data_IF_151739198472
#
_entry.id   IF_151739198472
#
_cell.length_a   1.000
_cell.length_b   1.000
_cell.length_c   1.000
_cell.angle_alpha   90.00
_cell.angle_beta   90.00
_cell.angle_gamma   90.00
#
_symmetry.space_group_name_H-M   'P 1'
#
loop_
_entity.id
_entity.type
_entity.pdbx_description
1 polymer ?
#
# COMPACT_ATOMS: atom_id res chain seq x y z
N UNK A 1 24.72 -9.38 -33.31
CA UNK A 1 24.15 -7.75 -33.06
C UNK A 1 23.35 -6.73 -33.84
N UNK A 2 22.50 -6.41 -33.64
CA UNK A 2 21.84 -5.69 -34.87
C UNK A 2 21.91 -4.18 -34.27
N UNK A 3 22.57 -3.56 -35.27
CA UNK A 3 22.82 -1.95 -35.00
C UNK A 3 21.60 -0.99 -34.90
N UNK A 4 22.09 -0.36 -33.54
CA UNK A 4 20.78 0.75 -32.95
C UNK A 4 20.22 1.53 -34.28
N UNK A 5 21.08 1.88 -35.38
CA UNK A 5 20.29 2.46 -36.43
C UNK A 5 19.71 1.79 -37.41
N UNK A 6 19.63 0.16 -37.50
CA UNK A 6 18.96 -0.66 -38.18
C UNK A 6 17.58 -0.71 -37.21
N UNK A 7 17.70 -0.92 -36.13
CA UNK A 7 16.43 -1.17 -35.55
C UNK A 7 15.62 0.18 -35.24
N UNK A 8 16.23 1.67 -35.36
CA UNK A 8 15.51 3.02 -35.52
C UNK A 8 14.80 3.14 -36.66
N UNK A 9 15.37 2.32 -37.58
CA UNK A 9 14.84 2.73 -39.13
C UNK A 9 13.83 1.99 -39.22
N UNK A 10 13.44 0.52 -39.09
CA UNK A 10 12.25 0.11 -38.90
C UNK A 10 11.46 -0.03 -37.93
N UNK A 11 11.51 0.80 -37.14
CA UNK A 11 10.24 0.98 -35.82
C UNK A 11 10.09 2.81 -36.31
N UNK A 12 10.77 3.44 -37.10
CA UNK A 12 9.83 4.23 -37.53
C UNK A 12 9.31 4.11 -38.64
N UNK A 13 9.58 3.00 -39.34
CA UNK A 13 8.40 2.64 -40.74
C UNK A 13 7.39 1.67 -40.45
N UNK A 14 7.90 1.43 -39.27
CA UNK A 14 6.06 0.24 -38.40
C UNK A 14 5.52 1.48 -37.91
N UNK A 15 5.92 2.39 -37.10
CA UNK A 15 4.91 3.35 -36.38
C UNK A 15 3.87 3.61 -37.43
N UNK A 16 3.73 4.06 -38.64
CA UNK A 16 3.08 4.77 -39.44
C UNK A 16 1.98 3.84 -39.18
N UNK A 17 2.59 2.35 -39.59
CA UNK A 17 1.27 1.61 -39.95
C UNK A 17 0.86 0.99 -38.51
N UNK A 18 1.44 0.78 -37.59
CA UNK A 18 0.99 0.74 -36.56
C UNK A 18 0.20 1.22 -35.80
N UNK A 19 0.23 2.57 -36.54
CA UNK A 19 -0.84 4.19 -36.17
C UNK A 19 -2.40 3.55 -36.57
N UNK A 20 -2.06 3.48 -37.77
CA UNK A 20 -3.76 2.88 -38.78
C UNK A 20 -3.70 1.59 -38.30
N UNK A 21 -3.22 0.62 -38.05
CA UNK A 21 -3.40 -0.54 -37.36
C UNK A 21 -4.49 -0.11 -36.32
N UNK A 22 -3.56 0.64 -35.02
CA UNK A 22 -4.21 0.55 -33.87
C UNK A 22 -5.50 1.15 -33.70
N UNK A 23 -5.39 2.55 -34.42
CA UNK A 23 -6.63 3.00 -35.24
C UNK A 23 -8.15 2.24 -35.47
N UNK A 24 -7.99 1.27 -36.49
CA UNK A 24 -8.70 0.35 -36.84
C UNK A 24 -9.13 -0.68 -35.86
N UNK A 25 -7.83 -1.54 -34.84
CA UNK A 25 -8.61 -2.28 -33.92
C UNK A 25 -9.23 -1.66 -32.61
N UNK A 26 -9.11 -0.07 -32.61
CA UNK A 26 -9.65 0.35 -31.38
C UNK A 26 -10.82 0.38 -31.93
N UNK A 27 -10.88 1.21 -33.43
CA UNK A 27 -12.93 1.53 -33.91
C UNK A 27 -12.92 0.52 -33.74
N UNK A 28 -12.69 -1.31 -34.36
CA UNK A 28 -13.62 -2.02 -34.47
C UNK A 28 -13.82 -2.67 -33.29
N UNK A 29 -13.32 -2.54 -32.01
CA UNK A 29 -13.24 -2.94 -30.54
C UNK A 29 -14.24 -2.19 -30.14
N UNK A 30 -14.22 -0.88 -30.17
CA UNK A 30 -15.01 -0.09 -29.89
C UNK A 30 -16.70 -0.31 -30.64
N UNK A 31 -16.87 -0.78 -32.03
CA UNK A 31 -18.00 -1.05 -32.65
C UNK A 31 -18.28 -2.02 -32.00
N UNK A 32 -17.76 -3.08 -31.96
CA UNK A 32 -18.24 -4.68 -31.51
C UNK A 32 -18.48 -4.33 -29.73
N UNK A 33 -17.73 -3.60 -29.07
CA UNK A 33 -18.48 -3.30 -27.57
C UNK A 33 -19.53 -2.46 -27.75
N UNK A 34 -19.87 -1.61 -28.63
CA UNK A 34 -21.33 -0.80 -28.61
C UNK A 34 -22.24 -1.84 -29.09
N UNK A 35 -22.16 -2.65 -30.29
CA UNK A 35 -23.19 -3.46 -30.87
C UNK A 35 -23.69 -4.72 -30.35
N UNK A 36 -22.62 -5.73 -29.64
CA UNK A 36 -22.24 -6.75 -29.20
C UNK A 36 -22.94 -6.77 -27.53
N UNK A 37 -22.45 -5.87 -26.62
CA UNK A 37 -22.34 -5.68 -25.32
C UNK A 37 -24.11 -5.63 -25.00
N UNK A 38 -24.80 -6.99 -24.46
CA UNK A 38 -25.77 -6.94 -23.34
C UNK A 38 -25.65 -5.73 -23.06
N UNK A 39 -27.58 -5.16 -22.66
CA UNK A 39 -27.44 -3.74 -22.08
C UNK A 39 -26.73 -4.00 -20.54
N UNK A 40 -26.06 -5.13 -19.84
CA UNK A 40 -25.45 -5.14 -18.62
C UNK A 40 -24.44 -4.40 -18.98
N UNK A 41 -23.58 -4.82 -19.93
CA UNK A 41 -22.18 -4.71 -20.21
C UNK A 41 -21.98 -2.93 -20.54
N UNK A 42 -23.01 -2.56 -21.44
CA UNK A 42 -22.90 -1.40 -21.64
C UNK A 42 -23.33 -0.12 -20.66
N UNK A 43 -24.05 -0.69 -19.89
CA UNK A 43 -24.13 0.32 -18.62
C UNK A 43 -22.49 0.29 -17.71
N UNK A 44 -21.57 -0.40 -18.24
CA UNK A 44 -19.97 -0.45 -17.53
C UNK A 44 -19.68 0.43 -18.34
N UNK A 45 -19.79 0.40 -19.75
CA UNK A 45 -18.89 1.01 -20.87
C UNK A 45 -19.32 2.84 -20.70
N UNK A 46 -20.57 3.07 -20.20
CA UNK A 46 -21.17 4.44 -20.67
C UNK A 46 -20.83 4.90 -19.57
N UNK A 47 -20.99 4.07 -18.64
CA UNK A 47 -20.53 4.86 -17.30
C UNK A 47 -18.74 5.24 -17.03
N UNK A 48 -18.45 6.13 -17.47
CA UNK A 48 -17.36 7.27 -17.76
C UNK A 48 -15.86 6.43 -17.86
N UNK A 49 -16.03 5.45 -18.54
CA UNK A 49 -14.84 4.11 -18.68
C UNK A 49 -14.41 4.77 -20.06
N UNK A 50 -12.40 4.94 -19.92
CA UNK A 50 -12.05 5.76 -20.92
C UNK A 50 -10.91 4.76 -21.69
N UNK A 51 -11.06 4.79 -23.07
CA UNK A 51 -10.30 3.86 -23.64
C UNK A 51 -8.95 4.78 -24.45
N UNK A 52 -7.48 4.28 -23.71
CA UNK A 52 -6.68 4.27 -24.38
C UNK A 52 -6.16 3.96 -25.33
N UNK A 53 -5.64 3.85 -26.48
CA UNK A 53 -4.74 3.38 -27.46
C UNK A 53 -3.44 3.78 -26.61
N UNK A 54 -2.27 3.25 -27.23
CA UNK A 54 -0.81 3.15 -27.17
C UNK A 54 0.02 2.17 -27.98
N UNK A 55 0.74 3.00 -28.75
CA UNK A 55 1.89 2.46 -29.22
C UNK A 55 3.14 2.84 -28.45
N UNK A 56 3.38 1.22 -28.38
CA UNK A 56 4.79 1.21 -27.54
C UNK A 56 5.89 2.76 -28.15
N UNK A 57 6.53 3.87 -27.12
CA UNK A 57 7.49 4.30 -27.50
C UNK A 57 8.79 3.68 -27.90
N UNK A 58 9.49 4.28 -29.06
CA UNK A 58 10.68 3.47 -29.34
C UNK A 58 11.72 3.26 -28.36
N UNK A 59 12.26 4.13 -27.54
CA UNK A 59 13.01 3.53 -26.57
C UNK A 59 12.69 2.30 -25.59
N UNK A 60 11.74 2.40 -25.62
CA UNK A 60 10.54 1.18 -24.65
C UNK A 60 11.11 0.18 -25.33
N UNK A 61 10.31 -0.09 -26.31
CA UNK A 61 10.78 -0.97 -27.68
C UNK A 61 12.37 -1.90 -27.86
N UNK A 62 12.74 -0.29 -28.01
CA UNK A 62 14.66 -1.16 -28.04
C UNK A 62 15.19 -1.38 -26.54
N UNK A 63 14.42 -0.93 -25.61
CA UNK A 63 14.81 -2.12 -24.15
C UNK A 63 14.15 -3.29 -23.98
N UNK A 64 12.81 -3.49 -24.34
CA UNK A 64 12.71 -4.70 -24.11
C UNK A 64 12.60 -5.65 -25.32
N UNK A 65 13.38 -5.40 -26.57
CA UNK A 65 13.89 -5.74 -27.52
C UNK A 65 15.05 -6.72 -27.41
N UNK A 66 15.89 -5.80 -27.10
CA UNK A 66 17.40 -6.29 -26.04
C UNK A 66 16.96 -7.16 -24.46
N UNK A 67 16.40 -6.62 -24.16
CA UNK A 67 15.67 -7.55 -22.56
C UNK A 67 15.66 -9.38 -23.09
N UNK A 68 14.57 -9.49 -24.05
CA UNK A 68 13.98 -10.87 -24.16
C UNK A 68 15.04 -11.13 -25.84
N UNK A 69 16.23 -10.60 -25.98
CA UNK A 69 16.93 -11.24 -27.10
C UNK A 69 16.74 -10.90 -28.42
N UNK A 70 15.71 -9.85 -28.60
CA UNK A 70 15.27 -10.06 -30.87
C UNK A 70 17.01 -9.99 -31.19
N UNK A 71 16.68 -11.04 -32.08
CA UNK A 71 17.96 -11.13 -33.00
C UNK A 71 18.23 -10.36 -34.42
N UNK A 72 16.55 -9.82 -34.80
CA UNK A 72 16.36 -8.78 -35.89
C UNK A 72 14.91 -8.14 -35.55
N UNK A 73 15.37 -7.09 -36.61
CA UNK A 73 14.00 -5.99 -36.39
C UNK A 73 13.07 -6.57 -37.21
N UNK A 74 12.73 -7.51 -37.76
CA UNK A 74 11.28 -8.17 -38.35
C UNK A 74 11.10 -9.02 -37.53
N UNK A 75 11.19 -9.52 -36.23
CA UNK A 75 11.04 -10.34 -35.08
C UNK A 75 10.31 -9.32 -34.16
N UNK A 76 10.45 -8.20 -34.28
CA UNK A 76 10.44 -7.12 -33.81
C UNK A 76 8.10 -7.10 -33.42
N UNK A 77 7.62 -7.06 -34.40
CA UNK A 77 6.02 -7.07 -34.27
C UNK A 77 5.99 -8.75 -33.52
N UNK A 78 6.81 -9.15 -34.02
CA UNK A 78 6.10 -10.91 -33.65
C UNK A 78 6.45 -10.98 -32.24
N UNK A 79 8.19 -10.53 -31.31
CA UNK A 79 8.09 -11.13 -30.03
C UNK A 79 7.74 -9.64 -28.93
N UNK A 80 7.25 -8.55 -29.51
CA UNK A 80 6.85 -7.53 -28.47
C UNK A 80 5.57 -7.65 -28.20
N UNK A 81 5.00 -8.50 -27.29
CA UNK A 81 3.50 -8.82 -26.90
C UNK A 81 2.47 -7.64 -27.11
N UNK A 82 3.40 -6.33 -26.57
CA UNK A 82 2.89 -5.09 -25.94
C UNK A 82 3.54 -3.79 -26.90
N UNK A 83 3.50 -4.10 -28.00
CA UNK A 83 3.70 -3.04 -29.04
C UNK A 83 2.82 -2.39 -29.14
N UNK A 84 1.87 -3.26 -29.49
CA UNK A 84 0.31 -1.79 -29.99
C UNK A 84 -0.60 -2.64 -28.54
N UNK A 85 -1.11 -1.51 -27.72
CA UNK A 85 -1.69 -1.88 -26.43
C UNK A 85 -2.77 -0.77 -26.20
N UNK A 86 -3.81 -1.76 -26.13
CA UNK A 86 -5.16 -0.73 -25.47
C UNK A 86 -5.24 -0.94 -23.98
N UNK A 87 -5.54 0.13 -23.64
CA UNK A 87 -6.42 0.32 -21.92
C UNK A 87 -7.71 0.36 -21.95
N UNK A 88 -8.86 -0.40 -21.26
CA UNK A 88 -10.44 0.42 -20.95
C UNK A 88 -9.93 0.09 -19.30
N UNK A 89 -10.63 1.23 -19.04
CA UNK A 89 -10.62 1.85 -17.55
C UNK A 89 -12.34 1.15 -17.22
N UNK A 90 -12.85 0.56 -16.04
CA UNK A 90 -13.99 0.91 -15.67
C UNK A 90 -14.06 1.74 -14.28
N UNK A 91 -15.45 1.76 -14.06
CA UNK A 91 -15.56 2.53 -12.71
C UNK A 91 -14.96 2.02 -11.19
N UNK A 92 -15.08 0.48 -11.65
CA UNK A 92 -14.82 -0.54 -10.43
C UNK A 92 -14.00 -1.70 -10.94
N UNK A 93 -13.70 -2.50 -9.88
CA UNK A 93 -12.65 -3.68 -10.42
C UNK A 93 -13.58 -4.83 -10.55
N UNK A 94 -14.45 -4.88 -9.89
CA UNK A 94 -15.92 -5.90 -10.51
C UNK A 94 -16.04 -5.76 -11.60
N UNK A 95 -16.79 -4.47 -12.29
CA UNK A 95 -16.72 -4.30 -13.63
C UNK A 95 -15.62 -4.48 -14.59
N UNK A 96 -14.53 -4.55 -13.85
CA UNK A 96 -13.14 -4.40 -14.49
C UNK A 96 -13.10 -6.28 -15.50
N UNK A 97 -13.43 -6.67 -13.85
CA UNK A 97 -13.47 -8.17 -13.81
C UNK A 97 -14.15 -9.09 -15.02
N UNK A 98 -15.39 -8.30 -14.47
CA UNK A 98 -17.08 -8.95 -15.69
C UNK A 98 -16.37 -8.84 -17.09
N UNK A 99 -16.04 -7.65 -17.23
CA UNK A 99 -15.70 -7.00 -18.74
C UNK A 99 -14.42 -7.91 -19.39
N UNK A 100 -13.51 -8.25 -18.27
CA UNK A 100 -12.48 -9.04 -18.51
C UNK A 100 -12.92 -10.63 -19.30
N UNK A 101 -13.92 -10.90 -18.42
CA UNK A 101 -14.44 -12.43 -18.55
C UNK A 101 -15.40 -12.33 -20.17
N UNK A 102 -15.76 -11.31 -20.28
CA UNK A 102 -17.15 -11.62 -21.34
C UNK A 102 -16.22 -11.12 -22.19
N UNK A 103 -14.89 -10.45 -22.79
CA UNK A 103 -13.55 -10.33 -23.64
C UNK A 103 -13.11 -12.06 -23.79
N UNK A 104 -13.08 -12.19 -22.83
CA UNK A 104 -12.14 -13.84 -22.78
C UNK A 104 -13.30 -14.97 -23.34
N UNK A 105 -14.62 -14.94 -22.70
CA UNK A 105 -15.49 -15.78 -23.66
C UNK A 105 -15.49 -15.75 -24.90
N UNK A 106 -15.85 -14.03 -25.59
CA UNK A 106 -16.27 -14.02 -26.88
C UNK A 106 -14.83 -14.32 -27.43
N UNK A 107 -14.05 -14.17 -27.21
CA UNK A 107 -12.46 -14.41 -28.04
C UNK A 107 -12.22 -15.99 -27.94
N UNK A 108 -12.96 -16.54 -27.49
CA UNK A 108 -13.21 -18.55 -27.18
C UNK A 108 -14.01 -18.27 -28.30
N UNK A 109 -15.20 -17.84 -28.00
CA UNK A 109 -16.40 -17.96 -28.89
C UNK A 109 -16.50 -17.70 -30.17
N UNK A 110 -15.93 -16.66 -30.69
CA UNK A 110 -16.02 -16.24 -32.31
C UNK A 110 -14.62 -16.42 -32.84
N UNK A 111 -14.49 -17.41 -33.77
CA UNK A 111 -13.46 -17.16 -34.76
C UNK A 111 -13.45 -15.49 -35.62
N UNK A 112 -14.50 -15.34 -36.04
CA UNK A 112 -15.06 -14.59 -36.89
C UNK A 112 -14.19 -12.87 -37.29
N UNK A 113 -14.02 -12.58 -35.92
CA UNK A 113 -13.63 -11.20 -36.15
C UNK A 113 -12.31 -10.91 -35.58
N UNK A 114 -11.72 -11.89 -34.86
CA UNK A 114 -9.93 -12.03 -35.17
C UNK A 114 -9.76 -13.00 -35.88
N UNK A 115 -9.11 -12.41 -36.94
CA UNK A 115 -8.41 -13.30 -38.18
C UNK A 115 -7.72 -14.25 -37.57
N UNK A 116 -7.66 -14.77 -38.50
CA UNK A 116 -7.45 -16.90 -38.08
C UNK A 116 -6.20 -16.40 -36.78
N UNK A 117 -6.43 -16.92 -35.46
CA UNK A 117 -5.40 -16.69 -34.24
C UNK A 117 -4.25 -17.58 -34.60
N UNK A 118 -3.17 -17.22 -35.29
CA UNK A 118 -1.76 -17.90 -35.52
C UNK A 118 -1.46 -18.08 -34.44
N UNK A 119 -2.04 -18.09 -32.84
CA UNK A 119 -2.04 -18.42 -32.02
C UNK A 119 -2.65 -18.50 -30.52
N UNK A 120 -2.96 -19.16 -29.51
CA UNK A 120 -3.60 -19.57 -28.66
C UNK A 120 -3.82 -18.22 -27.80
N UNK A 121 -4.78 -17.15 -27.80
CA UNK A 121 -4.79 -16.30 -26.81
C UNK A 121 -4.55 -16.18 -25.32
N UNK A 122 -3.10 -15.61 -24.35
CA UNK A 122 -2.96 -15.79 -23.08
C UNK A 122 -3.94 -14.91 -22.48
N UNK A 123 -4.56 -15.26 -21.56
CA UNK A 123 -5.01 -14.88 -20.45
C UNK A 123 -4.15 -15.10 -18.79
N UNK A 124 -3.90 -13.36 -18.47
CA UNK A 124 -3.28 -13.56 -17.62
C UNK A 124 -3.73 -12.43 -16.48
N UNK A 125 -4.28 -13.40 -15.77
CA UNK A 125 -4.37 -12.38 -14.36
C UNK A 125 -3.64 -12.21 -13.80
N UNK A 126 -2.92 -10.64 -13.92
CA UNK A 126 -1.09 -10.50 -13.21
C UNK A 126 -1.32 -9.93 -11.99
N UNK A 127 -1.56 -10.75 -11.01
CA UNK A 127 -1.07 -10.38 -9.74
C UNK A 127 -0.02 -11.89 -9.39
N UNK A 128 0.94 -12.26 -10.30
CA UNK A 128 1.82 -13.01 -9.32
C UNK A 128 3.07 -13.07 -10.65
N UNK A 129 4.16 -13.29 -9.70
CA UNK A 129 5.85 -12.68 -9.72
C UNK A 129 6.10 -13.23 -10.97
N UNK A 130 6.07 -12.85 -12.42
CA UNK A 130 6.87 -13.17 -13.24
C UNK A 130 7.21 -12.13 -14.47
N UNK A 131 8.53 -12.43 -14.63
CA UNK A 131 9.21 -11.85 -15.79
C UNK A 131 9.24 -9.88 -16.04
N UNK A 132 8.06 -9.19 -15.39
CA UNK A 132 8.48 -8.01 -14.92
C UNK A 132 8.37 -7.62 -13.59
N UNK A 133 9.51 -6.71 -13.40
CA UNK A 133 9.86 -5.92 -11.60
C UNK A 133 8.43 -5.80 -11.11
N UNK A 134 7.09 -5.57 -11.79
CA UNK A 134 5.30 -5.11 -10.99
C UNK A 134 5.15 -6.43 -10.43
N UNK A 135 5.25 -6.67 -9.53
CA UNK A 135 4.91 -8.19 -9.03
C UNK A 135 4.16 -7.39 -7.84
N UNK A 136 3.10 -8.76 -6.79
CA UNK A 136 2.12 -7.95 -5.84
C UNK A 136 2.79 -6.93 -5.20
N UNK A 137 4.13 -7.04 -4.95
CA UNK A 137 5.30 -6.24 -4.04
C UNK A 137 5.15 -4.60 -4.34
N UNK A 138 4.60 -3.97 -5.61
CA UNK A 138 4.10 -2.87 -5.91
C UNK A 138 2.90 -2.66 -5.90
N UNK A 139 1.79 -3.47 -5.66
CA UNK A 139 0.40 -3.45 -5.78
C UNK A 139 -0.33 -3.38 -7.21
N UNK A 140 0.37 -3.08 -8.05
CA UNK A 140 -0.16 -3.37 -10.01
C UNK A 140 -1.22 -4.09 -9.64
N UNK A 141 -2.18 -3.58 -10.42
CA UNK A 141 -3.53 -4.63 -10.42
C UNK A 141 -4.24 -4.44 -12.03
N UNK A 142 -3.94 -4.72 -12.77
CA UNK A 142 -4.93 -4.87 -14.26
C UNK A 142 -5.03 -6.19 -14.55
N UNK A 143 -5.90 -6.85 -15.55
CA UNK A 143 -6.24 -7.82 -16.32
C UNK A 143 -5.79 -8.30 -17.60
N UNK A 144 -4.79 -8.38 -18.30
CA UNK A 144 -4.11 -8.20 -19.66
C UNK A 144 -4.94 -9.83 -20.33
N UNK A 145 -5.33 -9.63 -21.41
CA UNK A 145 -5.26 -9.96 -22.58
C UNK A 145 -4.61 -10.32 -23.93
N UNK A 146 -3.51 -10.71 -24.05
CA UNK A 146 -3.06 -10.49 -25.38
C UNK A 146 -3.20 -11.67 -26.81
N UNK A 147 -3.42 -11.34 -27.55
CA UNK A 147 -3.74 -11.97 -28.81
C UNK A 147 -3.40 -11.09 -30.13
N UNK A 148 -2.77 -12.39 -31.43
CA UNK A 148 -1.99 -11.88 -32.60
C UNK A 148 -3.47 -11.42 -33.46
N UNK A 149 -3.57 -9.78 -34.01
CA UNK A 149 -4.72 -9.68 -35.31
C UNK A 149 -3.70 -9.95 -36.52
N UNK A 150 -3.99 -10.32 -37.31
CA UNK A 150 -4.15 -10.66 -38.80
C UNK A 150 -4.30 -9.00 -39.62
N UNK A 151 -3.85 -8.46 -39.83
CA UNK A 151 -4.30 -7.16 -40.78
C UNK A 151 -4.68 -8.04 -42.07
N UNK A 152 -4.38 -9.05 -42.33
CA UNK A 152 -5.03 -9.27 -43.87
C UNK A 152 -4.02 -8.59 -45.13
N UNK A 153 -4.29 -8.56 -46.16
CA UNK A 153 -3.70 -8.23 -47.09
C UNK A 153 -4.14 -6.92 -47.66
N UNK A 154 -4.92 -5.88 -46.83
CA UNK A 154 -5.13 -4.73 -46.94
C UNK A 154 -5.15 -3.82 -46.47
N UNK A 155 -3.52 -3.90 -45.88
CA UNK A 155 -3.02 -2.54 -45.13
C UNK A 155 -1.21 -3.02 -45.46
N UNK A 156 -1.25 -3.86 -46.76
CA UNK A 156 -0.07 -4.74 -46.70
C UNK A 156 0.82 -4.59 -48.23
N UNK A 157 0.68 -3.40 -49.01
CA UNK A 157 1.18 -3.25 -50.46
C UNK A 157 2.61 -3.00 -50.08
N UNK A 158 2.76 -2.13 -48.47
CA UNK A 158 4.27 -1.74 -48.54
C UNK A 158 4.83 -2.34 -47.05
N UNK A 159 4.05 -3.52 -46.53
CA UNK A 159 4.55 -4.15 -45.32
C UNK A 159 4.31 -5.81 -44.94
N UNK A 160 5.50 -6.10 -45.10
CA UNK A 160 5.98 -7.59 -45.14
C UNK A 160 4.83 -8.50 -43.34
N UNK A 161 4.50 -7.65 -42.62
CA UNK A 161 3.91 -7.50 -41.21
C UNK A 161 2.43 -7.76 -41.72
N UNK A 162 1.74 -8.97 -41.71
CA UNK A 162 0.52 -9.30 -41.79
C UNK A 162 -0.02 -9.50 -40.01
N UNK A 163 0.90 -9.71 -39.67
CA UNK A 163 0.02 -10.83 -37.79
C UNK A 163 0.94 -9.47 -37.00
N UNK A 164 0.05 -8.82 -35.91
CA UNK A 164 0.60 -8.04 -35.24
C UNK A 164 0.08 -8.26 -33.27
N UNK A 165 0.92 -8.59 -32.92
CA UNK A 165 0.91 -8.87 -31.57
C UNK A 165 -0.23 -7.45 -30.46
N UNK A 166 -1.20 -7.82 -29.71
CA UNK A 166 -1.93 -6.52 -29.18
C UNK A 166 -2.18 -7.22 -28.05
N UNK A 167 -1.90 -6.20 -26.73
CA UNK A 167 -2.08 -6.42 -25.90
C UNK A 167 -3.24 -5.07 -25.14
N UNK A 168 -4.52 -5.97 -24.76
CA UNK A 168 -5.60 -5.25 -23.80
C UNK A 168 -5.75 -5.98 -22.59
N UNK A 169 -5.25 -4.22 -21.95
CA UNK A 169 -5.37 -4.28 -20.26
C UNK A 169 -6.62 -3.55 -20.02
N UNK A 170 -6.84 -4.64 -18.65
CA UNK A 170 -8.72 -3.66 -18.67
C UNK A 170 -8.60 -4.06 -17.00
N UNK A 171 -8.58 -2.69 -16.33
CA UNK A 171 -8.51 -2.09 -15.22
C UNK A 171 -9.90 -1.06 -14.56
N UNK A 172 -9.74 -0.86 -13.16
CA UNK A 172 -10.73 0.16 -12.95
C UNK A 172 -9.95 1.16 -12.84
N UNK A 173 -11.00 2.12 -12.58
CA UNK A 173 -9.86 3.85 -12.80
C UNK A 173 -8.82 4.19 -11.70
N UNK A 174 -9.11 3.38 -10.66
CA UNK A 174 -8.07 3.48 -9.40
C UNK A 174 -6.94 2.87 -9.71
N UNK A 175 -6.98 1.84 -10.46
CA UNK A 175 -6.11 0.60 -10.56
C UNK A 175 -5.34 1.34 -11.84
N UNK A 176 -5.80 2.22 -12.85
CA UNK A 176 -4.87 2.59 -13.81
C UNK A 176 -4.98 3.75 -13.47
N UNK A 177 -5.24 4.97 -12.20
CA UNK A 177 -4.69 5.83 -11.82
C UNK A 177 -3.18 5.45 -10.98
N UNK A 178 -3.02 4.43 -10.04
CA UNK A 178 -2.20 3.63 -9.59
C UNK A 178 -1.33 3.77 -10.59
N UNK A 179 -1.80 2.91 -11.80
CA UNK A 179 -0.55 2.14 -12.87
C UNK A 179 0.51 3.40 -13.31
N UNK A 180 -0.56 4.58 -13.76
CA UNK A 180 0.10 5.76 -14.12
C UNK A 180 0.81 6.45 -13.28
N UNK A 181 0.96 6.75 -11.92
CA UNK A 181 1.23 7.11 -10.90
C UNK A 181 2.25 6.53 -10.46
N UNK A 182 2.34 5.30 -10.17
CA UNK A 182 3.73 4.54 -10.02
C UNK A 182 4.59 4.62 -11.35
N UNK A 183 4.29 4.28 -12.51
CA UNK A 183 5.11 4.18 -13.85
C UNK A 183 5.88 5.89 -13.89
N UNK A 184 5.25 6.59 -13.06
CA UNK A 184 5.88 7.60 -13.23
C UNK A 184 6.73 8.40 -12.49
N UNK A 185 6.40 8.24 -11.19
CA UNK A 185 7.12 8.70 -9.83
C UNK A 185 8.18 7.50 -9.50
N UNK A 186 8.14 5.92 -10.01
CA UNK A 186 8.63 4.95 -9.02
C UNK A 186 9.61 3.93 -10.16
N UNK A 187 9.29 4.53 -11.46
CA UNK A 187 9.89 2.94 -12.47
C UNK A 187 11.36 4.08 -12.65
N UNK A 188 11.83 5.05 -12.51
CA UNK A 188 13.38 6.04 -13.13
C UNK A 188 13.61 6.02 -12.22
N UNK A 189 13.31 5.45 -10.81
CA UNK A 189 14.70 5.92 -9.39
C UNK A 189 14.98 4.44 -9.03
N UNK A 190 16.26 4.65 -8.81
CA UNK A 190 17.01 3.59 -7.68
C UNK A 190 16.57 3.76 -6.52
N UNK A 191 15.69 4.59 -5.90
CA UNK A 191 15.00 4.53 -4.60
C UNK A 191 14.13 3.71 -4.57
N UNK A 192 13.41 3.13 -5.64
CA UNK A 192 12.01 2.05 -5.66
C UNK A 192 12.26 0.90 -4.11
N UNK A 193 13.43 0.85 -3.78
CA UNK A 193 13.61 0.01 -2.30
C UNK A 193 12.87 0.26 -1.22
N UNK A 194 13.69 1.83 -1.28
CA UNK A 194 12.85 2.42 -0.05
C UNK A 194 10.98 3.15 0.13
N UNK A 195 10.81 3.06 -1.15
CA UNK A 195 9.65 3.61 -1.09
C UNK A 195 8.62 2.51 -1.52
N UNK A 196 9.09 1.29 -1.59
CA UNK A 196 8.26 0.00 -1.51
C UNK A 196 7.22 0.07 -0.84
N UNK A 197 7.51 -0.06 0.86
CA UNK A 197 6.45 0.03 1.44
C UNK A 197 5.32 1.19 1.34
N UNK A 198 5.25 2.17 1.22
CA UNK A 198 4.56 2.89 0.66
C UNK A 198 3.42 2.62 -0.29
N UNK A 199 4.09 2.27 -1.57
CA UNK A 199 4.03 1.60 -3.39
C UNK A 199 2.76 0.60 -2.83
N UNK A 200 2.96 -0.56 -1.48
CA UNK A 200 2.51 -1.38 -1.25
C UNK A 200 0.64 -0.50 -0.34
N UNK A 201 1.56 -0.09 0.56
CA UNK A 201 0.06 0.74 1.02
C UNK A 201 -0.77 1.75 0.48
N UNK A 202 -0.48 2.70 -0.43
CA UNK A 202 -1.00 3.22 -1.36
C UNK A 202 -2.28 2.30 -2.15
N UNK A 203 -1.64 1.28 -2.92
CA UNK A 203 -2.25 0.30 -3.56
C UNK A 203 -3.25 -0.07 -2.70
N UNK A 204 -2.98 -0.24 -1.52
CA UNK A 204 -4.39 -1.06 -0.83
C UNK A 204 -5.11 -0.22 -0.45
N UNK A 205 -5.11 1.00 -0.17
CA UNK A 205 -6.18 1.74 0.11
C UNK A 205 -6.73 1.82 -1.15
N UNK A 206 -6.12 2.27 -2.11
CA UNK A 206 -6.78 2.17 -3.25
C UNK A 206 -8.03 1.32 -3.95
N UNK A 207 -7.26 0.27 -3.68
CA UNK A 207 -8.41 -1.21 -3.46
C UNK A 207 -9.12 -1.36 -2.57
N UNK A 208 -8.60 -0.69 -1.49
CA UNK A 208 -10.28 -0.95 0.07
C UNK A 208 -11.08 0.30 -0.82
N UNK A 209 -10.55 1.25 -1.43
CA UNK A 209 -11.66 2.28 -1.70
C UNK A 209 -12.34 1.82 -2.86
N UNK A 210 -11.69 0.96 -3.95
CA UNK A 210 -12.73 0.60 -4.82
C UNK A 210 -13.61 -0.78 -4.33
N UNK A 211 -13.37 -1.43 -3.38
CA UNK A 211 -14.62 -2.31 -2.62
C UNK A 211 -15.61 -1.19 -1.77
N UNK A 212 -15.67 0.07 -1.52
CA UNK A 212 -16.40 0.81 -0.78
C UNK A 212 -17.34 1.53 -2.20
N UNK A 213 -16.51 1.78 -3.08
CA UNK A 213 -17.11 2.39 -4.03
C UNK A 213 -18.25 0.88 -5.03
N UNK A 214 -17.51 -0.12 -5.04
CA UNK A 214 -18.37 -1.40 -5.33
C UNK A 214 -19.78 -1.27 -4.28
N UNK A 215 -19.24 -1.63 -3.13
CA UNK A 215 -20.07 -1.89 -2.36
C UNK A 215 -21.84 -0.57 -2.19
N UNK A 216 -21.21 0.42 -1.90
CA UNK A 216 -22.21 2.00 -2.05
C UNK A 216 -22.82 1.84 -3.42
N UNK A 217 -22.23 1.08 -4.98
CA UNK A 217 -23.25 1.43 -6.20
C UNK A 217 -23.71 -0.28 -6.06
N UNK A 218 -23.86 -1.07 -5.43
CA UNK A 218 -24.55 -2.54 -4.51
C UNK A 218 -25.91 -1.76 -4.36
N UNK A 219 -25.40 -0.66 -3.35
CA UNK A 219 -26.65 -0.34 -2.20
C UNK A 219 -27.30 0.71 -2.88
N UNK A 220 -26.54 1.68 -3.91
CA UNK A 220 -27.67 2.35 -4.93
C UNK A 220 -28.77 1.79 -5.86
N UNK A 221 -27.94 0.90 -6.19
CA UNK A 221 -28.67 -0.35 -7.92
C UNK A 221 -29.65 -0.88 -6.55
N UNK A 222 -29.44 -1.28 -5.89
CA UNK A 222 -30.29 -2.34 -5.23
C UNK A 222 -32.43 -1.61 -5.16
N UNK A 223 -32.82 -2.19 -5.60
CA UNK A 223 -34.72 -1.54 -5.83
C UNK A 223 -34.58 -0.68 -4.45
N UNK A 224 -35.17 0.68 -4.82
CA UNK A 224 -35.34 1.63 -3.54
C UNK A 224 -36.82 0.70 -2.69
N UNK A 225 -36.29 -0.09 -1.58
CA UNK A 225 -37.58 0.05 -0.35
C UNK A 225 -38.15 1.28 -0.40
N UNK A 226 -39.46 1.51 -0.40
CA UNK A 226 -40.63 2.77 -0.05
C UNK A 226 -39.70 3.58 1.09
N UNK A 227 -38.74 3.47 1.46
CA UNK A 227 -37.88 4.58 2.59
C UNK A 227 -36.84 5.48 1.86
N UNK A 228 -36.69 5.95 0.87
CA UNK A 228 -35.70 6.60 0.16
C UNK A 228 -35.96 8.08 0.28
N UNK A 229 -37.17 8.70 0.53
CA UNK A 229 -37.02 9.91 1.36
C UNK A 229 -36.27 10.04 2.97
N UNK A 230 -36.70 8.74 3.38
CA UNK A 230 -36.19 8.92 4.96
C UNK A 230 -34.25 8.62 4.53
N UNK A 231 -34.33 7.84 3.62
CA UNK A 231 -32.90 7.90 3.66
C UNK A 231 -31.50 9.07 3.17
N UNK A 232 -32.53 9.80 2.13
CA UNK A 232 -31.94 11.51 1.87
C UNK A 232 -31.90 12.40 2.98
N UNK A 233 -32.78 12.26 4.04
CA UNK A 233 -33.11 13.20 5.21
C UNK A 233 -32.12 12.07 6.60
N UNK A 234 -31.24 11.47 6.30
CA UNK A 234 -31.02 10.55 6.85
C UNK A 234 -29.13 11.12 6.72
N UNK A 235 -29.37 11.06 5.16
CA UNK A 235 -27.54 11.42 4.78
C UNK A 235 -27.12 12.85 5.31
N UNK A 236 -28.57 13.80 4.81
CA UNK A 236 -28.05 15.43 5.31
C UNK A 236 -28.06 15.53 6.85
N UNK A 237 -28.74 14.11 7.42
CA UNK A 237 -28.31 14.42 8.67
C UNK A 237 -26.99 13.78 9.14
N UNK A 238 -26.53 13.44 8.68
CA UNK A 238 -25.28 12.52 9.12
C UNK A 238 -24.30 13.06 8.45
N UNK A 239 -24.19 13.97 7.26
CA UNK A 239 -23.13 14.78 6.50
C UNK A 239 -23.30 15.72 7.53
N UNK A 240 -24.25 16.48 8.08
CA UNK A 240 -24.22 17.12 9.23
C UNK A 240 -23.55 17.57 10.39
N UNK A 241 -23.81 15.91 10.90
CA UNK A 241 -23.23 15.57 12.16
C UNK A 241 -21.87 15.27 12.09
N UNK A 242 -21.02 14.93 10.98
CA UNK A 242 -19.89 14.97 10.56
C UNK A 242 -19.10 16.10 10.42
N UNK A 243 -19.64 17.00 10.17
CA UNK A 243 -19.30 18.44 9.91
C UNK A 243 -19.30 19.25 11.08
N UNK A 244 -20.52 19.17 11.69
CA UNK A 244 -20.00 19.61 13.72
C UNK A 244 -19.33 18.93 14.35
N UNK A 245 -18.73 17.77 14.10
CA UNK A 245 -17.80 16.78 14.90
C UNK A 245 -16.58 17.87 14.05
N UNK A 246 -16.37 17.76 12.76
CA UNK A 246 -14.91 18.24 12.74
C UNK A 246 -14.86 19.74 12.94
N UNK A 247 -15.91 20.72 13.05
CA UNK A 247 -15.81 21.82 13.01
C UNK A 247 -15.51 21.95 15.18
N UNK A 248 -16.58 20.96 15.68
CA UNK A 248 -16.25 20.92 17.49
C UNK A 248 -14.86 20.82 17.78
N UNK A 249 -14.32 19.30 17.08
CA UNK A 249 -13.10 19.03 17.45
C UNK A 249 -11.87 20.12 17.23
N UNK A 250 -11.77 20.24 15.33
CA UNK A 250 -10.96 20.82 15.31
C UNK A 250 -10.81 22.60 15.95
N UNK A 251 -12.13 23.36 16.55
CA UNK A 251 -12.20 24.38 17.19
C UNK A 251 -11.27 24.12 18.38
N UNK A 252 -11.82 23.12 19.22
CA UNK A 252 -10.95 22.44 20.65
C UNK A 252 -9.35 22.38 20.27
N UNK A 253 -8.99 21.57 19.06
CA UNK A 253 -7.69 20.98 19.01
C UNK A 253 -6.50 23.06 19.11
N UNK A 254 -7.42 23.68 18.50
CA UNK A 254 -7.12 25.42 17.74
C UNK A 254 -7.26 26.10 19.53
N UNK A 255 -8.32 26.04 20.48
CA UNK A 255 -8.25 26.58 21.52
C UNK A 255 -6.80 26.35 22.26
N UNK A 256 -6.82 28.08 22.71
CA UNK A 256 -5.51 27.97 23.85
C UNK A 256 -4.08 27.16 23.21
N UNK A 257 -3.98 27.10 21.76
CA UNK A 257 -2.96 26.21 21.24
C UNK A 257 -2.53 24.89 21.50
N UNK A 258 -3.60 24.36 22.18
CA UNK A 258 -3.64 22.95 22.59
C UNK A 258 -3.06 21.75 21.82
N UNK A 259 -3.14 22.00 20.44
CA UNK A 259 -2.39 21.35 19.64
C UNK A 259 -1.27 21.41 19.60
N UNK A 260 -0.45 22.07 19.86
CA UNK A 260 1.15 22.49 20.21
C UNK A 260 1.51 22.28 21.44
N UNK A 261 0.61 22.60 22.55
CA UNK A 261 1.07 22.43 23.55
C UNK A 261 1.05 20.75 24.33
N UNK A 262 0.34 20.08 23.67
CA UNK A 262 0.09 18.69 23.33
C UNK A 262 1.23 17.99 22.94
N UNK A 263 1.10 18.51 21.71
CA UNK A 263 1.58 17.20 20.99
C UNK A 263 3.07 18.23 19.91
N UNK A 264 3.21 19.06 20.42
CA UNK A 264 4.55 20.10 20.06
C UNK A 264 4.22 20.69 18.97
N UNK A 265 4.75 20.76 17.62
CA UNK A 265 4.39 21.56 16.75
C UNK A 265 3.53 20.73 15.11
N UNK A 266 2.48 19.92 15.39
CA UNK A 266 1.82 19.20 14.50
C UNK A 266 0.61 19.96 13.58
N UNK A 267 0.83 19.62 12.61
CA UNK A 267 -0.27 20.05 11.25
C UNK A 267 -2.03 19.76 12.35
N UNK A 268 -2.64 20.41 12.31
CA UNK A 268 -4.16 19.48 12.23
C UNK A 268 -4.56 18.18 11.75
N UNK A 269 -5.16 17.62 12.13
CA UNK A 269 -5.00 16.42 11.57
C UNK A 269 -6.26 16.92 10.31
N UNK A 270 -6.30 15.59 9.28
CA UNK A 270 -7.42 15.27 8.54
C UNK A 270 -8.63 15.41 8.82
N UNK A 271 -10.07 16.09 8.25
CA UNK A 271 -11.05 15.50 8.89
C UNK A 271 -11.70 14.53 9.52
N UNK A 272 -11.22 13.36 8.72
CA UNK A 272 -11.78 12.00 9.10
C UNK A 272 -10.76 11.42 10.71
N UNK A 273 -9.71 11.56 10.88
CA UNK A 273 -8.88 11.77 12.04
C UNK A 273 -9.48 12.77 13.28
N UNK A 274 -10.22 13.68 13.17
CA UNK A 274 -11.17 14.79 14.20
C UNK A 274 -12.37 14.10 14.25
N UNK A 275 -13.04 12.68 13.42
CA UNK A 275 -14.58 12.01 13.19
C UNK A 275 -13.58 11.23 14.40
N UNK A 276 -12.85 10.79 14.18
CA UNK A 276 -12.23 9.36 15.08
C UNK A 276 -11.81 9.64 16.18
N UNK A 277 -11.40 10.94 17.08
CA UNK A 277 -11.06 11.07 17.94
C UNK A 277 -12.94 11.45 18.33
N UNK A 278 -13.69 11.45 18.03
CA UNK A 278 -15.14 11.98 18.74
C UNK A 278 -15.86 10.65 19.05
N UNK A 279 -15.36 9.58 17.90
CA UNK A 279 -15.94 8.39 18.18
C UNK A 279 -15.14 7.48 19.77
N UNK A 280 -13.95 7.72 19.31
CA UNK A 280 -13.39 7.63 20.76
C UNK A 280 -13.88 7.86 22.05
N UNK A 281 -14.26 9.22 22.01
CA UNK A 281 -14.86 9.85 23.77
C UNK A 281 -15.98 9.24 23.61
N UNK A 282 -17.16 8.97 22.56
CA UNK A 282 -18.16 8.15 22.54
C UNK A 282 -18.29 6.69 22.71
N UNK A 283 -17.00 6.00 22.27
CA UNK A 283 -16.35 4.37 22.65
C UNK A 283 -16.24 4.03 24.24
N UNK A 284 -15.56 5.35 25.03
CA UNK A 284 -15.17 4.85 25.90
C UNK A 284 -15.59 5.81 27.19
N UNK A 285 -16.54 6.90 26.51
CA UNK A 285 -17.94 7.16 27.13
C UNK A 285 -16.67 8.68 28.07
N UNK A 286 -16.06 9.36 27.32
CA UNK A 286 -14.77 10.51 27.62
C UNK A 286 -15.35 11.98 26.96
N UNK A 287 -14.54 12.71 27.28
CA UNK A 287 -14.59 13.85 26.65
C UNK A 287 -13.50 14.06 26.30
N UNK A 288 -13.50 15.20 25.19
CA UNK A 288 -12.16 15.58 24.61
C UNK A 288 -11.20 16.42 25.88
N UNK A 289 -11.55 16.90 26.95
CA UNK A 289 -11.39 17.68 28.29
C UNK A 289 -10.61 16.57 29.39
N UNK A 290 -11.14 15.47 29.24
CA UNK A 290 -10.89 14.07 29.74
C UNK A 290 -9.30 13.53 28.91
N UNK A 291 -9.70 14.19 27.45
CA UNK A 291 -8.15 13.12 27.05
C UNK A 291 -6.96 14.34 27.51
N UNK A 292 -7.44 15.54 27.23
CA UNK A 292 -6.43 16.25 27.55
C UNK A 292 -5.92 16.34 29.27
N UNK A 293 -6.64 16.05 30.24
CA UNK A 293 -6.52 15.57 31.62
C UNK A 293 -5.74 14.03 31.48
N UNK A 294 -5.75 13.30 30.51
CA UNK A 294 -5.50 12.16 30.55
C UNK A 294 -3.60 12.21 29.80
N UNK A 295 -3.49 12.81 28.71
CA UNK A 295 -1.85 13.36 28.24
C UNK A 295 -1.37 14.64 29.40
N UNK A 296 -1.97 14.94 30.16
CA UNK A 296 -1.49 15.85 30.98
C UNK A 296 -0.51 15.09 32.63
N UNK A 297 -1.64 13.89 32.80
CA UNK A 297 -1.00 13.44 33.59
C UNK A 297 0.28 12.55 33.94
N UNK A 298 1.46 12.97 34.14
CA UNK A 298 2.38 11.91 34.67
C UNK A 298 2.38 10.85 34.76
N UNK A 299 1.57 9.95 35.31
CA UNK A 299 1.68 8.76 35.00
C UNK A 299 1.36 8.17 34.12
N UNK A 300 0.43 8.66 33.38
CA UNK A 300 -0.27 8.68 31.67
C UNK A 300 1.00 8.85 30.72
N UNK A 301 1.70 9.80 31.26
CA UNK A 301 2.96 10.53 30.35
C UNK A 301 4.21 9.41 30.20
N UNK A 302 4.11 9.01 31.86
CA UNK A 302 5.52 8.00 31.69
C UNK A 302 5.22 6.64 31.61
N UNK A 303 3.48 6.16 30.99
CA UNK A 303 3.38 4.67 30.59
C UNK A 303 3.67 5.03 28.92
N UNK A 304 2.85 6.57 28.63
CA UNK A 304 3.02 6.24 27.01
C UNK A 304 5.07 6.49 26.02
N UNK A 305 5.45 6.82 27.33
CA UNK A 305 6.99 7.29 26.21
C UNK A 305 7.43 5.44 26.99
N UNK A 306 7.47 4.49 28.01
CA UNK A 306 7.61 3.87 28.28
C UNK A 306 7.57 2.72 26.79
N UNK A 307 6.05 2.83 26.60
CA UNK A 307 5.76 2.61 25.14
C UNK A 307 6.52 2.50 23.93
N UNK A 308 6.85 3.98 24.15
CA UNK A 308 7.42 4.59 22.70
C UNK A 308 9.26 4.18 22.89
N UNK A 309 9.53 3.90 24.02
CA UNK A 309 11.60 3.70 24.02
C UNK A 309 11.26 2.18 23.84
N UNK A 310 10.61 1.39 23.77
CA UNK A 310 10.72 -0.11 23.80
C UNK A 310 10.40 -0.32 22.01
N UNK A 311 9.78 0.49 21.58
CA UNK A 311 9.11 0.17 20.26
C UNK A 311 10.19 0.86 19.02
N UNK A 312 10.89 -0.19 17.93
CA UNK A 312 11.57 0.20 17.42
C UNK A 312 11.34 1.42 16.14
N UNK A 313 12.26 2.79 16.22
CA UNK A 313 12.06 3.77 15.30
C UNK A 313 10.48 4.21 15.52
N UNK A 314 10.05 4.28 16.82
CA UNK A 314 9.01 5.44 16.89
C UNK A 314 8.89 6.52 18.24
N UNK A 315 9.92 7.66 17.82
CA UNK A 315 9.98 8.83 18.72
C UNK A 315 8.73 9.47 19.53
N UNK A 316 7.77 9.58 18.20
CA UNK A 316 6.27 9.98 17.89
C UNK A 316 5.68 9.56 17.73
N UNK A 317 3.59 9.59 17.79
CA UNK A 317 2.86 9.47 17.53
C UNK A 317 2.35 10.53 16.81
N UNK A 318 1.37 10.06 15.81
CA UNK A 318 0.71 11.76 15.29
C UNK A 318 -0.31 12.10 16.58
N UNK A 319 -1.06 12.78 16.21
CA UNK A 319 -2.20 12.99 17.25
C UNK A 319 -2.84 11.95 17.73
N UNK A 320 -3.79 11.95 16.63
CA UNK A 320 -5.15 11.04 16.43
C UNK A 320 -5.09 9.37 17.52
N UNK A 321 -3.58 9.29 17.16
CA UNK A 321 -2.95 8.14 17.55
C UNK A 321 -2.54 7.94 19.36
N UNK A 322 -1.95 9.56 19.25
CA UNK A 322 -1.27 9.68 20.71
C UNK A 322 -2.74 9.72 21.74
N UNK A 323 -3.41 10.60 21.04
CA UNK A 323 -4.83 10.74 21.84
C UNK A 323 -5.83 9.16 22.33
N UNK A 324 -5.79 8.75 21.07
CA UNK A 324 -5.84 6.91 21.00
C UNK A 324 -5.49 6.36 22.49
N UNK A 325 -4.09 6.25 22.36
CA UNK A 325 -3.48 5.62 23.37
C UNK A 325 -3.79 6.41 24.89
N UNK A 326 -3.33 7.43 24.93
CA UNK A 326 -3.28 8.58 26.41
C UNK A 326 -5.17 8.16 26.67
N UNK A 327 -5.89 7.94 26.10
CA UNK A 327 -7.30 7.88 26.43
C UNK A 327 -7.51 6.46 26.94
N UNK A 328 -7.13 5.27 26.50
CA UNK A 328 -6.89 3.72 26.99
C UNK A 328 -5.74 3.35 27.84
N UNK A 329 -4.92 4.16 28.07
CA UNK A 329 -3.96 4.33 29.20
C UNK A 329 -5.00 5.07 30.36
N UNK A 330 -5.41 5.94 30.47
CA UNK A 330 -6.11 6.70 31.48
C UNK A 330 -7.36 6.01 31.39
N UNK A 331 -8.02 5.49 30.63
CA UNK A 331 -8.90 4.57 31.62
C UNK A 331 -8.49 2.95 32.19
N UNK A 332 -7.11 3.35 32.41
CA UNK A 332 -6.48 1.97 32.72
C UNK A 332 -6.80 0.46 32.05
N UNK A 333 -6.93 0.62 30.62
CA UNK A 333 -6.35 -0.56 29.87
C UNK A 333 -5.14 -1.59 29.90
N UNK A 334 -5.08 -2.75 29.77
CA UNK A 334 -3.85 -3.63 30.13
C UNK A 334 -3.17 -3.14 28.79
N UNK A 335 -1.48 -2.91 28.80
CA UNK A 335 -0.94 -2.05 28.32
C UNK A 335 -0.75 -3.05 26.52
N UNK A 336 -1.00 -4.66 26.59
CA UNK A 336 -1.34 -5.20 25.72
C UNK A 336 -2.53 -5.30 24.37
N UNK A 337 -3.75 -4.86 25.10
CA UNK A 337 -4.86 -4.44 24.91
C UNK A 337 -4.76 -2.86 23.96
N UNK A 338 -4.11 -2.12 24.50
CA UNK A 338 -3.63 -0.26 24.48
C UNK A 338 -2.75 -0.31 23.41
N UNK A 339 -1.55 -1.43 23.12
CA UNK A 339 -0.79 -1.63 22.02
C UNK A 339 -1.40 -2.31 21.10
N UNK A 340 -2.40 -2.81 20.95
CA UNK A 340 -2.91 -3.88 19.98
C UNK A 340 -3.87 -2.86 19.20
N UNK A 341 -4.79 -2.32 19.87
CA UNK A 341 -5.60 -1.24 19.53
C UNK A 341 -5.12 -0.13 18.82
N UNK A 342 -3.66 0.46 19.43
CA UNK A 342 -3.16 1.59 18.23
C UNK A 342 -2.60 0.85 17.05
N UNK A 343 -2.12 -0.40 17.64
CA UNK A 343 -1.32 -0.75 15.92
C UNK A 343 -2.15 -0.94 15.06
N UNK A 344 -3.82 -1.59 15.04
CA UNK A 344 -4.63 -1.27 14.28
C UNK A 344 -5.03 0.17 13.89
N UNK A 345 -4.05 1.29 14.08
CA UNK A 345 -4.62 2.37 13.37
C UNK A 345 -3.15 3.06 12.98
N UNK A 346 -1.62 2.21 13.09
CA UNK A 346 -0.38 2.41 12.54
C UNK A 346 -0.05 1.52 11.39
N UNK A 347 -1.03 0.33 11.27
CA UNK A 347 -0.26 -0.34 10.13
C UNK A 347 -0.32 0.28 8.59
N UNK A 348 -1.20 0.88 8.50
CA UNK A 348 -1.02 2.32 7.09
C UNK A 348 0.00 3.24 7.60
N UNK A 349 0.99 3.06 8.15
CA UNK A 349 2.29 4.18 8.41
C UNK A 349 3.49 2.99 8.65
N UNK A 350 3.27 1.64 8.82
CA UNK A 350 4.26 0.73 8.58
C UNK A 350 5.09 1.18 10.24
N UNK A 351 4.26 1.30 11.03
CA UNK A 351 4.97 1.63 12.36
C UNK A 351 4.56 0.78 13.24
N UNK A 352 5.30 -0.31 14.29
CA UNK A 352 4.44 -0.97 14.88
C UNK A 352 5.31 -0.83 16.37
N UNK A 353 4.20 -0.51 17.36
CA UNK A 353 4.37 -0.66 18.81
C UNK A 353 4.73 -2.20 19.66
N UNK A 354 5.40 -1.76 20.56
CA UNK A 354 5.62 -3.13 21.59
C UNK A 354 4.99 -2.62 22.94
N UNK A 355 4.61 -3.94 23.62
CA UNK A 355 4.61 -3.68 24.72
C UNK A 355 5.62 -3.50 25.40
N UNK A 356 5.58 -2.96 26.87
CA UNK A 356 6.90 -2.42 27.39
C UNK A 356 7.48 -3.97 28.51
N UNK A 357 7.88 -4.05 28.82
CA UNK A 357 8.32 -5.22 30.33
C UNK A 357 7.84 -4.51 31.19
N UNK A 358 7.18 -5.48 32.49
CA UNK A 358 6.73 -5.36 33.31
C UNK A 358 8.19 -4.54 34.20
N UNK A 359 7.86 -3.80 35.38
CA UNK A 359 8.82 -3.33 36.45
C UNK A 359 8.65 -4.60 37.49
N UNK A 360 10.23 -5.38 37.70
CA UNK A 360 10.46 -6.41 38.42
C UNK A 360 11.87 -6.96 37.96
N UNK A 361 12.09 -8.23 38.84
CA UNK A 361 12.88 -9.15 38.75
C UNK A 361 12.92 -9.71 37.51
N UNK A 362 14.09 -10.11 36.92
CA UNK A 362 14.00 -10.89 35.62
C UNK A 362 15.34 -11.63 35.74
N UNK A 363 14.76 -12.56 35.17
CA UNK A 363 16.01 -13.94 34.61
C UNK A 363 16.49 -13.62 33.01
N UNK A 364 17.45 -13.81 32.94
CA UNK A 364 18.00 -14.38 31.49
C UNK A 364 19.65 -14.65 31.54
N UNK A 365 20.49 -14.39 30.12
CA UNK A 365 21.61 -15.05 29.69
C UNK A 365 22.44 -13.96 28.58
N UNK A 366 23.57 -13.93 29.23
CA UNK A 366 24.77 -13.04 28.58
C UNK A 366 24.57 -13.91 27.08
N UNK A 367 23.81 -13.16 26.16
CA UNK A 367 24.07 -13.77 24.84
C UNK A 367 25.72 -13.19 24.01
N UNK A 368 25.94 -12.24 24.56
CA UNK A 368 27.30 -11.90 23.98
C UNK A 368 27.76 -10.65 24.94
N UNK A 369 29.57 -10.68 24.98
CA UNK A 369 29.85 -9.60 26.05
C UNK A 369 31.27 -9.28 24.75
N UNK A 370 31.21 -7.93 24.79
CA UNK A 370 32.70 -7.51 24.02
C UNK A 370 33.22 -7.05 25.10
N UNK A 371 34.13 -7.49 25.69
CA UNK A 371 35.39 -6.90 26.50
C UNK A 371 36.28 -5.72 26.02
N UNK A 372 36.37 -5.41 25.05
CA UNK A 372 37.11 -4.44 24.63
C UNK A 372 36.29 -2.97 24.66
N UNK A 373 35.20 -3.38 24.43
CA UNK A 373 33.76 -2.05 24.52
C UNK A 373 33.07 -2.00 25.75
N UNK A 374 33.50 -3.26 26.91
CA UNK A 374 32.69 -3.34 28.56
C UNK A 374 31.05 -3.59 27.66
N UNK A 375 30.63 -3.93 26.74
CA UNK A 375 29.78 -3.78 26.20
C UNK A 375 29.37 -5.58 26.04
N UNK A 376 27.71 -5.34 26.42
CA UNK A 376 27.23 -6.84 26.15
C UNK A 376 25.67 -6.84 26.26
N UNK A 377 25.06 -8.22 25.93
CA UNK A 377 23.62 -8.58 25.28
C UNK A 377 22.93 -9.42 26.25
N UNK A 378 22.18 -9.20 27.14
CA UNK A 378 21.05 -9.98 27.97
C UNK A 378 19.87 -10.66 27.09
N UNK A 379 19.28 -11.36 27.08
CA UNK A 379 18.81 -11.76 26.66
C UNK A 379 17.54 -12.87 27.40
N UNK A 380 16.48 -12.11 27.81
CA UNK A 380 15.60 -13.00 29.10
C UNK A 380 15.01 -14.26 28.66
N UNK A 381 15.12 -15.26 29.55
CA UNK A 381 14.02 -16.28 29.51
C UNK A 381 12.88 -15.90 28.36
N UNK A 382 12.29 -16.56 27.61
CA UNK A 382 11.12 -16.39 26.90
C UNK A 382 11.20 -15.26 25.40
N UNK A 383 12.67 -14.87 25.46
CA UNK A 383 13.03 -14.12 24.14
C UNK A 383 12.47 -12.67 23.54
N UNK A 384 11.90 -12.12 24.78
CA UNK A 384 11.13 -10.96 24.44
C UNK A 384 11.65 -9.60 24.32
N UNK A 385 12.49 -9.50 24.96
CA UNK A 385 13.97 -8.15 25.27
C UNK A 385 15.10 -8.34 25.17
N UNK A 386 15.86 -7.25 24.66
CA UNK A 386 17.05 -7.83 24.96
C UNK A 386 17.89 -6.42 25.42
N UNK A 387 18.71 -6.44 26.41
CA UNK A 387 19.08 -5.61 27.31
C UNK A 387 20.29 -5.14 27.12
N UNK A 388 21.08 -4.08 27.08
CA UNK A 388 22.39 -4.13 27.09
C UNK A 388 23.36 -3.57 28.06
N UNK A 389 24.51 -4.23 28.25
CA UNK A 389 25.27 -4.41 29.88
C UNK A 389 25.82 -3.57 30.15
N UNK A 390 26.16 -2.09 29.33
CA UNK A 390 26.54 -0.95 29.88
C UNK A 390 25.33 -0.13 30.83
N UNK A 391 23.99 -0.74 30.13
CA UNK A 391 23.02 0.46 31.41
C UNK A 391 22.92 -0.20 32.26
N UNK A 392 23.70 -1.27 32.91
CA UNK A 392 23.71 -1.50 34.17
C UNK A 392 24.51 -0.95 35.04
N UNK A 393 24.41 -1.10 36.31
CA UNK A 393 25.97 -0.65 37.06
C UNK A 393 25.90 -2.19 37.94
N UNK A 394 26.96 -2.36 37.15
CA UNK A 394 27.41 -4.32 37.18
C UNK A 394 28.79 -4.09 37.20
N UNK A 395 29.45 -4.55 38.09
CA UNK A 395 31.17 -4.88 38.41
C UNK A 395 31.18 -6.42 38.38
N UNK A 396 32.08 -6.78 37.20
CA UNK A 396 32.27 -8.29 37.18
C UNK A 396 34.09 -7.80 37.41
N UNK A 397 34.59 -9.09 38.22
CA UNK A 397 35.83 -9.01 38.22
C UNK A 397 36.45 -9.18 37.02
N UNK A 398 37.81 -8.89 36.58
CA UNK A 398 38.20 -8.79 35.30
C UNK A 398 39.02 -10.39 34.84
N UNK A 399 39.07 -11.05 35.41
CA UNK A 399 39.29 -12.41 35.63
C UNK A 399 38.13 -13.20 34.82
N UNK A 400 36.75 -12.66 34.90
CA UNK A 400 35.93 -13.49 34.42
C UNK A 400 35.47 -12.77 33.24
N UNK A 401 35.70 -11.70 32.78
CA UNK A 401 34.93 -11.00 31.35
C UNK A 401 35.02 -11.82 30.24
N UNK A 402 36.15 -13.20 29.90
CA UNK A 402 36.11 -13.77 28.87
C UNK A 402 35.52 -14.80 29.35
N UNK A 403 35.00 -15.30 30.10
CA UNK A 403 33.56 -16.47 30.33
C UNK A 403 32.17 -15.84 30.49
N UNK A 404 31.59 -14.82 30.60
CA UNK A 404 30.87 -14.36 30.57
C UNK A 404 29.52 -14.87 29.68
N UNK A 405 29.81 -14.94 27.81
CA UNK A 405 28.79 -15.85 27.33
C UNK A 405 28.38 -16.69 28.02
N UNK A 406 26.93 -17.14 27.93
CA UNK A 406 26.44 -17.84 28.20
C UNK A 406 25.88 -17.77 30.14
N UNK A 407 26.27 -17.31 30.47
CA UNK A 407 26.22 -17.11 32.69
C UNK A 407 24.60 -16.09 32.49
N UNK A 408 24.24 -17.02 33.51
CA UNK A 408 22.81 -16.86 33.97
C UNK A 408 22.93 -15.52 34.74
N UNK A 409 21.83 -14.82 34.38
CA UNK A 409 22.13 -13.49 35.30
C UNK A 409 20.39 -12.95 36.23
N UNK A 410 20.12 -12.04 36.85
CA UNK A 410 19.04 -12.10 37.52
C UNK A 410 19.57 -10.12 37.54
N UNK A 411 18.43 -9.55 37.46
CA UNK A 411 18.65 -8.25 37.35
C UNK A 411 17.06 -7.68 38.04
N UNK A 412 16.65 -6.43 38.31
CA UNK A 412 15.83 -5.49 38.54
C UNK A 412 15.46 -4.58 37.33
N UNK A 413 14.73 -4.77 36.45
CA UNK A 413 14.24 -3.34 35.73
C UNK A 413 13.03 -2.43 36.18
N UNK A 414 13.81 -1.66 36.35
CA UNK A 414 12.95 -0.50 36.61
C UNK A 414 12.77 0.66 35.72
N UNK A 415 11.26 1.29 35.39
CA UNK A 415 11.17 2.75 34.43
C UNK A 415 11.65 3.57 34.74
N UNK A 416 12.56 4.64 34.52
CA UNK A 416 13.40 6.14 35.05
C UNK A 416 13.54 7.07 33.77
N UNK A 417 13.12 8.37 34.66
CA UNK A 417 12.92 9.46 33.84
C UNK A 417 14.39 10.34 33.60
N UNK A 418 15.06 10.13 32.83
CA UNK A 418 16.46 11.21 32.44
C UNK A 418 15.83 12.06 31.81
N UNK A 419 16.77 13.27 32.34
CA UNK A 419 16.76 14.86 31.61
C UNK A 419 16.89 14.76 30.37
N UNK A 420 18.26 13.55 30.03
CA UNK A 420 18.65 13.63 28.75
C UNK A 420 18.38 12.60 27.62
N UNK A 421 17.79 12.01 28.23
CA UNK A 421 17.56 10.37 27.53
C UNK A 421 15.29 10.07 27.74
N UNK A 422 14.64 11.17 27.89
CA UNK A 422 13.18 10.57 28.72
C UNK A 422 12.90 9.65 29.56
N UNK A 423 12.10 8.94 29.18
CA UNK A 423 11.57 8.00 30.03
C UNK A 423 12.17 6.62 29.51
N UNK A 424 13.10 5.87 30.12
CA UNK A 424 14.20 4.50 29.87
C UNK A 424 13.65 3.53 30.99
N UNK A 425 13.68 2.03 30.64
CA UNK A 425 14.04 1.06 31.32
C UNK A 425 15.52 0.91 31.73
N UNK A 426 15.84 0.82 32.83
CA UNK A 426 16.74 1.02 33.69
C UNK A 426 17.40 -0.43 34.46
N UNK A 427 17.95 -1.74 33.92
CA UNK A 427 18.36 -2.15 34.89
C UNK A 427 19.14 -2.33 36.13
N UNK A 428 19.08 -2.73 37.07
CA UNK A 428 20.20 -2.45 38.39
C UNK A 428 19.98 -4.16 39.23
N UNK A 429 21.06 -3.83 39.88
CA UNK A 429 21.03 -5.45 40.77
C UNK A 429 21.30 -5.99 40.05
N UNK A 430 22.46 -6.23 39.17
CA UNK A 430 22.49 -7.57 38.39
C UNK A 430 23.31 -8.50 39.32
N UNK A 431 23.35 -9.62 39.04
CA UNK A 431 24.10 -10.53 39.99
C UNK A 431 24.37 -11.69 38.94
N UNK A 432 25.47 -12.63 39.14
CA UNK A 432 25.84 -13.87 38.49
C UNK A 432 25.21 -15.07 38.88
N UNK A 433 24.03 -15.52 38.30
CA UNK A 433 23.84 -17.02 39.23
C UNK A 433 25.13 -17.93 39.06
N UNK A 434 25.37 -18.26 39.92
CA UNK A 434 26.56 -19.86 40.25
C UNK A 434 26.13 -20.65 39.77
#
# INVERSE_FOLDING_TARGET
>A
MVSDRGIEKRVRSLADTSERISDYIARKAMLYLEDSMDEEIRSISNSSGEIKQRIKSYPSVIRKAREIGVESHDEIPRLIEDYIGMRISTPNKNQAKQLFEYLRRQFTKEKDWFCDLVGEPKFTPMTVEDRNYYSISTGYQAYHITFVYDSGSRYTQDCEVCEWPFELQVMSQLWEFWADYSRKYFYRTSTSKQSLPYQVAISKILDSADELMKATAEDLLSEPNDSAATEQESLEVHYGKEREIVEKVGNWLQQKDRLNRLFGTPKLPAPVFLIKIQEICDALSITLDDIEGFISDPENRRKYNAILSVSPKVSFLPPYQSMLMYSLIGKKRPDEEVVNLVNEELWLIGKKLRKPPAEGSYRGFIKRYDVAKKFGIVETEGATYRFFLNSFKFFVPDEKLDTLTGAEVVFELHLEESPEHGTNFIARNMELCE
#
